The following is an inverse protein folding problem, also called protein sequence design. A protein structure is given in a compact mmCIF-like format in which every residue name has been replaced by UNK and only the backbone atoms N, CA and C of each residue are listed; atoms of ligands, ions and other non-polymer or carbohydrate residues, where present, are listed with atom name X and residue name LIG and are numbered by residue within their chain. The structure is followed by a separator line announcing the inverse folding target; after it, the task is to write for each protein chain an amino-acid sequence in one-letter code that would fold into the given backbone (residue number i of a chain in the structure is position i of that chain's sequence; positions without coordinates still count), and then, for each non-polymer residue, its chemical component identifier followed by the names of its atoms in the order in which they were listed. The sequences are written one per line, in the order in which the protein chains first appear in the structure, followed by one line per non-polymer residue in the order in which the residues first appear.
data_IF_234448732288
#
_entry.id   IF_234448732288
#
_cell.length_a   1.000
_cell.length_b   1.000
_cell.length_c   1.000
_cell.angle_alpha   90.00
_cell.angle_beta   90.00
_cell.angle_gamma   90.00
#
_symmetry.space_group_name_H-M   'P 1'
#
loop_
_entity.id
_entity.type
_entity.pdbx_description
1 polymer ?
#
# COMPACT_ATOMS: atom_id res chain seq x y z
N UNK A 1 19.16 2.64 13.66
CA UNK A 1 20.12 2.40 12.85
C UNK A 1 19.65 3.18 11.24
N UNK A 2 20.27 3.75 10.38
CA UNK A 2 19.60 4.31 8.95
C UNK A 2 19.91 3.27 7.60
N UNK A 3 18.88 3.27 7.51
CA UNK A 3 18.64 2.80 6.35
C UNK A 3 18.91 3.09 4.88
N UNK A 4 19.80 2.62 4.42
CA UNK A 4 20.68 3.54 2.65
C UNK A 4 19.67 2.88 1.67
N UNK A 5 20.08 3.76 0.88
CA UNK A 5 19.54 3.41 -0.51
C UNK A 5 19.53 2.21 -1.31
N UNK A 6 21.24 1.15 -0.97
CA UNK A 6 21.77 0.17 -1.33
C UNK A 6 20.36 -0.73 -0.70
N UNK A 7 20.08 -0.82 0.40
CA UNK A 7 19.36 -1.80 1.21
C UNK A 7 17.71 -2.26 0.59
N UNK A 8 17.02 -0.76 0.32
CA UNK A 8 16.03 -0.12 -0.88
C UNK A 8 16.12 -1.19 -2.02
N UNK A 9 17.45 -1.01 -2.15
CA UNK A 9 17.37 -1.60 -4.02
C UNK A 9 17.38 -3.17 -3.81
N UNK A 10 17.43 -4.36 -2.76
CA UNK A 10 17.19 -5.14 -2.63
C UNK A 10 16.40 -5.84 -3.61
N UNK A 11 16.06 -6.80 -4.09
CA UNK A 11 15.35 -7.38 -4.50
C UNK A 11 14.19 -8.13 -3.50
N UNK A 12 12.62 -7.90 -3.62
CA UNK A 12 11.76 -7.84 -2.56
C UNK A 12 11.89 -9.54 -2.27
N UNK A 13 11.93 -10.40 -2.88
CA UNK A 13 12.09 -11.60 -2.36
C UNK A 13 13.85 -12.30 -1.52
N UNK A 14 14.30 -11.06 -1.42
CA UNK A 14 15.21 -11.08 -0.63
C UNK A 14 15.37 -10.57 1.04
N UNK A 15 13.77 -10.00 0.71
CA UNK A 15 13.41 -9.16 2.30
C UNK A 15 12.18 -10.00 3.26
N UNK A 16 11.53 -11.04 2.42
CA UNK A 16 10.38 -12.14 3.04
C UNK A 16 11.18 -13.11 2.90
N UNK A 17 9.73 -13.85 2.80
CA UNK A 17 10.03 -14.77 4.43
C UNK A 17 9.53 -15.99 3.24
N UNK A 18 9.82 -17.36 3.08
CA UNK A 18 9.49 -18.25 1.37
C UNK A 18 7.60 -18.51 1.70
N UNK A 19 7.24 -17.95 1.27
CA UNK A 19 5.45 -18.23 1.03
C UNK A 19 5.27 -17.55 0.10
N UNK A 20 4.35 -17.91 -1.23
CA UNK A 20 3.55 -16.95 -1.94
C UNK A 20 2.15 -17.47 -2.08
N UNK A 21 1.84 -18.13 -0.80
CA UNK A 21 0.91 -18.05 -0.72
C UNK A 21 -0.27 -17.19 -0.22
N UNK A 22 -0.92 -16.84 -1.19
CA UNK A 22 -2.23 -15.63 -1.00
C UNK A 22 -3.10 -15.61 0.56
N UNK A 23 -3.24 -14.76 1.59
CA UNK A 23 -4.08 -14.46 2.13
C UNK A 23 -5.21 -13.99 2.56
N UNK A 24 -6.29 -14.36 2.98
CA UNK A 24 -7.65 -13.39 3.01
C UNK A 24 -7.26 -12.20 3.90
N UNK A 25 -7.30 -11.43 4.34
CA UNK A 25 -7.05 -9.75 5.03
C UNK A 25 -8.34 -9.94 5.89
N UNK A 26 -8.46 -10.46 7.23
CA UNK A 26 -9.92 -9.57 7.59
C UNK A 26 -9.22 -8.81 9.00
N UNK A 27 -7.96 -8.81 9.72
CA UNK A 27 -7.70 -7.92 9.97
C UNK A 27 -6.76 -6.94 9.46
N UNK A 28 -6.79 -5.57 9.62
CA UNK A 28 -5.76 -4.80 8.91
C UNK A 28 -4.79 -4.53 9.56
N UNK A 29 -4.78 -4.50 11.36
CA UNK A 29 -3.56 -4.36 12.17
C UNK A 29 -2.57 -5.28 12.16
N UNK A 30 -2.91 -6.71 11.70
CA UNK A 30 -2.04 -7.24 11.26
C UNK A 30 -1.39 -7.50 10.25
N UNK A 31 -1.24 -6.38 9.55
CA UNK A 31 0.01 -6.27 8.21
C UNK A 31 -0.29 -4.54 8.00
N UNK A 32 -0.37 -3.44 8.88
CA UNK A 32 -0.68 -2.31 9.42
C UNK A 32 0.92 -1.72 9.01
N UNK A 33 2.21 -2.24 8.83
CA UNK A 33 3.26 -1.93 8.44
C UNK A 33 3.23 -1.82 6.59
N UNK A 34 2.69 -2.62 5.79
CA UNK A 34 2.47 -2.87 4.55
C UNK A 34 1.60 -1.77 4.51
N UNK A 35 0.27 -1.94 5.09
CA UNK A 35 -0.91 -0.54 4.37
C UNK A 35 -0.18 0.89 4.40
N UNK A 36 0.45 0.93 6.04
CA UNK A 36 0.87 1.91 6.03
C UNK A 36 1.82 2.55 5.14
N UNK A 37 2.94 2.00 5.06
CA UNK A 37 4.08 2.35 3.92
C UNK A 37 3.10 2.54 2.36
N UNK A 38 2.40 2.15 2.05
CA UNK A 38 2.00 1.92 0.70
C UNK A 38 0.91 3.39 0.58
N UNK A 39 -0.13 3.38 1.98
CA UNK A 39 -0.77 4.32 1.89
C UNK A 39 -0.75 5.93 2.15
N UNK A 40 0.99 6.18 3.21
CA UNK A 40 1.23 7.57 2.96
C UNK A 40 2.55 7.81 1.97
N UNK A 41 2.76 7.16 1.42
CA UNK A 41 3.12 7.73 0.06
C UNK A 41 2.18 8.10 -0.48
N UNK A 42 1.17 7.36 -1.29
CA UNK A 42 0.07 7.15 -2.03
C UNK A 42 -0.54 8.59 -1.35
N UNK A 43 -0.84 9.31 -0.14
CA UNK A 43 -0.63 10.45 0.22
C UNK A 43 0.20 11.28 0.21
N UNK A 44 1.43 10.95 0.14
CA UNK A 44 2.18 12.69 0.51
C UNK A 44 2.32 12.51 -1.17
N UNK A 45 2.44 11.62 -2.18
CA UNK A 45 2.25 12.01 -3.68
C UNK A 45 1.58 12.83 -4.16
N UNK A 46 0.26 12.22 -3.66
CA UNK A 46 -1.13 13.04 -4.34
C UNK A 46 -1.02 14.38 -3.92
N UNK A 47 -0.38 14.64 -2.36
CA UNK A 47 0.05 16.26 -1.76
C UNK A 47 0.51 17.06 -2.63
N UNK A 48 1.92 16.42 -3.34
CA UNK A 48 3.03 17.00 -3.79
C UNK A 48 2.65 16.92 -5.39
N UNK A 49 1.21 16.22 -5.90
CA UNK A 49 0.67 16.30 -7.21
C UNK A 49 -0.54 16.03 -7.07
N UNK A 50 -1.88 17.53 -7.14
CA UNK A 50 -3.04 17.97 -7.12
C UNK A 50 -3.66 17.20 -7.95
N UNK A 51 -2.89 16.96 -9.12
CA UNK A 51 -3.46 16.39 -10.27
C UNK A 51 -3.80 14.86 -10.27
N UNK A 52 -2.94 14.18 -9.54
CA UNK A 52 -3.10 12.34 -9.17
C UNK A 52 -4.58 12.32 -8.61
N UNK A 53 -5.38 10.81 -9.43
CA UNK A 53 -6.26 10.29 -9.56
C UNK A 53 -6.39 9.03 -9.31
N UNK A 54 -7.77 8.58 -8.84
CA UNK A 54 -7.65 7.32 -8.10
C UNK A 54 -7.13 6.01 -9.09
N UNK A 55 -7.56 6.58 -10.85
CA UNK A 55 -7.06 5.55 -11.59
C UNK A 55 -5.68 5.07 -11.79
N UNK A 56 -4.96 6.73 -11.69
CA UNK A 56 -3.18 6.37 -11.37
C UNK A 56 -3.02 5.54 -10.73
N UNK A 57 -3.55 5.57 -9.23
CA UNK A 57 -3.48 4.88 -8.25
C UNK A 57 -3.35 3.25 -8.28
N UNK A 58 -5.02 3.29 -8.98
CA UNK A 58 -5.13 1.51 -9.51
C UNK A 58 -3.94 0.82 -10.43
N UNK A 59 -4.13 2.20 -11.16
CA UNK A 59 -2.68 1.80 -11.96
C UNK A 59 -1.20 1.55 -11.35
N UNK A 60 -0.85 1.66 -10.96
CA UNK A 60 -0.06 1.81 -9.72
C UNK A 60 0.06 0.56 -9.24
N UNK A 61 -0.79 0.25 -8.15
CA UNK A 61 -1.45 -1.09 -7.47
C UNK A 61 -1.60 -2.14 -8.97
N UNK A 62 -1.64 -2.15 -9.74
CA UNK A 62 -2.03 -3.11 -10.83
C UNK A 62 -0.20 -3.58 -11.10
N UNK A 63 0.26 -2.62 -11.41
CA UNK A 63 1.90 -2.62 -11.51
C UNK A 63 2.47 -3.91 -10.64
N UNK A 64 2.39 -3.44 -9.19
CA UNK A 64 3.31 -4.04 -7.85
C UNK A 64 2.39 -5.11 -8.17
N UNK A 65 0.76 -5.67 -8.11
CA UNK A 65 0.45 -6.62 -8.24
C UNK A 65 1.17 -7.87 -8.97
N UNK A 66 2.35 -7.46 -9.82
CA UNK A 66 2.75 -8.16 -11.29
C UNK A 66 4.26 -8.25 -10.94
N UNK A 67 4.64 -7.38 -10.64
CA UNK A 67 6.54 -6.90 -10.28
C UNK A 67 6.42 -5.60 -9.12
N UNK A 68 7.08 -6.04 -7.83
CA UNK A 68 7.84 -4.76 -7.08
C UNK A 68 9.37 -4.32 -7.65
N UNK A 69 10.26 -5.09 -8.47
CA UNK A 69 11.26 -4.98 -8.77
C UNK A 69 11.53 -4.43 -9.84
N UNK A 70 11.07 -4.56 -11.05
CA UNK A 70 10.85 -3.91 -12.28
C UNK A 70 10.08 -2.79 -12.35
N UNK A 71 9.99 -1.71 -11.50
CA UNK A 71 9.04 -0.72 -11.05
C UNK A 71 9.93 0.37 -12.37
N UNK A 72 9.60 1.70 -12.89
CA UNK A 72 10.14 2.70 -13.37
C UNK A 72 10.36 4.02 -12.53
N UNK A 73 11.64 4.30 -12.19
CA UNK A 73 12.09 5.32 -11.21
C UNK A 73 10.89 6.61 -11.73
N UNK A 74 10.49 7.09 -10.57
CA UNK A 74 10.11 8.18 -10.85
C UNK A 74 8.56 8.15 -10.87
N UNK A 75 8.01 6.19 -10.86
CA UNK A 75 6.34 6.22 -11.10
C UNK A 75 6.01 6.14 -10.03
N UNK A 76 4.55 6.52 -9.39
CA UNK A 76 4.39 6.36 -8.30
C UNK A 76 4.46 4.62 -7.56
N UNK A 77 4.43 3.57 -8.53
CA UNK A 77 4.63 2.21 -8.18
C UNK A 77 6.23 2.55 -7.77
N UNK A 78 6.83 2.70 -8.38
CA UNK A 78 7.60 3.05 -8.19
C UNK A 78 8.80 3.25 -6.33
N UNK A 79 8.02 4.91 -6.18
CA UNK A 79 8.09 4.88 -4.72
C UNK A 79 6.82 4.32 -3.58
N UNK A 80 6.21 3.89 -3.81
CA UNK A 80 5.34 2.82 -3.43
C UNK A 80 6.50 0.85 -2.84
N UNK A 81 7.00 0.66 -4.01
CA UNK A 81 7.84 -0.11 -4.16
C UNK A 81 9.07 -0.02 -2.85
N UNK A 82 9.89 1.69 -3.34
CA UNK A 82 10.71 1.65 -2.32
C UNK A 82 10.62 1.55 -0.93
N UNK A 83 9.26 2.27 -0.81
CA UNK A 83 8.73 2.39 0.87
C UNK A 83 8.30 1.06 1.29
N UNK A 84 7.85 0.38 1.25
CA UNK A 84 7.35 -1.47 1.13
C UNK A 84 8.80 -1.94 1.60
N UNK A 85 9.67 -1.77 0.50
CA UNK A 85 11.17 -2.89 0.95
C UNK A 85 11.61 -2.20 2.12
N UNK A 86 12.03 -0.56 2.16
CA UNK A 86 12.24 0.07 3.16
C UNK A 86 11.42 -0.23 4.62
N UNK A 87 10.34 -0.47 4.73
CA UNK A 87 9.93 -0.94 5.71
C UNK A 87 10.18 -2.55 6.21
N UNK A 88 10.11 -3.37 5.32
CA UNK A 88 10.41 -4.91 5.35
C UNK A 88 11.77 -4.54 6.01
N UNK A 89 12.99 -3.73 5.51
CA UNK A 89 14.27 -3.88 5.75
C UNK A 89 14.73 -3.27 7.60
N UNK A 90 13.38 -1.97 7.47
CA UNK A 90 13.36 -2.21 8.77
C UNK A 90 13.20 -3.30 9.81
N UNK A 91 11.50 -3.66 9.98
CA UNK A 91 11.37 -5.11 10.42
C UNK A 91 12.76 -6.11 10.34
N UNK A 92 13.22 -5.93 9.40
CA UNK A 92 14.20 -7.28 9.88
C UNK A 92 14.95 -7.01 10.70
N UNK A 93 15.70 -5.81 10.64
CA UNK A 93 17.24 -4.80 11.41
C UNK A 93 16.43 -4.86 13.09
N UNK A 94 15.03 -4.75 13.13
CA UNK A 94 14.38 -4.53 14.55
C UNK A 94 14.00 -5.99 15.18
N UNK A 95 13.75 -7.05 14.31
CA UNK A 95 13.32 -8.37 14.66
C UNK A 95 11.77 -8.68 15.15
N UNK A 96 11.20 -7.86 14.04
CA UNK A 96 9.21 -7.64 14.19
C UNK A 96 9.53 -8.25 13.06
N UNK A 97 8.04 -8.38 12.60
CA UNK A 97 7.18 -9.30 11.80
C UNK A 97 8.15 -9.38 10.63
N UNK A 98 8.11 -10.48 10.10
CA UNK A 98 8.78 -11.07 8.57
C UNK A 98 7.28 -11.29 8.26
N UNK A 99 7.12 -10.73 6.62
CA UNK A 99 6.26 -11.14 5.93
C UNK A 99 6.63 -12.06 4.69
N UNK A 100 5.32 -12.65 4.21
CA UNK A 100 5.66 -13.46 2.36
C UNK A 100 5.14 -12.50 1.61
N UNK A 101 5.80 -12.96 0.81
CA UNK A 101 5.39 -12.36 -0.54
C UNK A 101 3.95 -12.74 -1.32
N UNK A 102 3.63 -13.54 -0.15
CA UNK A 102 1.69 -14.01 -0.72
C UNK A 102 0.46 -12.55 0.37
N UNK A 103 1.52 -12.15 1.29
CA UNK A 103 0.99 -11.45 2.06
C UNK A 103 0.60 -10.09 1.56
N UNK A 104 1.79 -9.42 0.83
CA UNK A 104 2.08 -8.65 0.57
C UNK A 104 1.34 -7.91 -0.67
N UNK A 105 1.20 -8.81 -1.42
CA UNK A 105 0.61 -9.46 -2.28
C UNK A 105 -0.86 -9.14 -2.43
N UNK A 106 -1.54 -9.67 -1.19
CA UNK A 106 -2.84 -9.49 -0.16
C UNK A 106 -3.49 -8.07 -0.11
N UNK A 107 -2.63 -7.40 0.43
CA UNK A 107 -2.56 -6.23 0.95
C UNK A 107 -2.83 -5.10 -0.68
N UNK A 108 -1.92 -5.40 -1.15
CA UNK A 108 -2.14 -4.34 -2.58
C UNK A 108 -3.62 -4.87 -3.61
N UNK A 109 -3.75 -6.21 -3.18
CA UNK A 109 -5.32 -6.83 -3.54
C UNK A 109 -5.92 -6.21 -3.21
N UNK A 110 -6.41 -6.10 -1.81
CA UNK A 110 -7.24 -5.41 -0.74
C UNK A 110 -7.17 -3.56 -1.45
N UNK A 111 -6.20 -2.97 -1.70
CA UNK A 111 -5.93 -1.69 -2.15
C UNK A 111 -6.76 -2.13 -3.53
N UNK A 112 -6.13 -2.38 -4.35
CA UNK A 112 -7.14 -2.82 -5.53
C UNK A 112 -8.55 -2.86 -5.31
N UNK A 113 -8.98 -3.53 -4.80
CA UNK A 113 -10.70 -3.88 -4.71
C UNK A 113 -11.39 -2.44 -4.17
N UNK A 114 -10.37 -1.58 -3.15
CA UNK A 114 -11.06 -0.02 -2.75
C UNK A 114 -10.79 0.44 -3.67
N UNK A 115 -9.81 0.91 -4.40
CA UNK A 115 -10.10 2.08 -5.54
C UNK A 115 -11.26 1.72 -6.28
N UNK A 116 -11.67 0.79 -6.80
CA UNK A 116 -12.47 0.23 -7.81
C UNK A 116 -13.85 0.14 -6.88
N UNK A 117 -13.98 0.35 -5.82
CA UNK A 117 -15.22 0.40 -5.37
C UNK A 117 -16.03 1.63 -4.59
N UNK A 118 -14.81 2.91 -4.48
CA UNK A 118 -14.66 4.36 -4.33
C UNK A 118 -15.43 4.85 -5.88
N UNK A 119 -16.35 5.45 -5.75
CA UNK A 119 -17.52 6.02 -6.50
C UNK A 119 -17.49 7.84 -6.77
N UNK A 120 -16.21 8.10 -6.89
CA UNK A 120 -16.16 9.45 -7.04
C UNK A 120 -16.61 10.21 -8.32
N UNK A 121 -17.64 11.12 -8.55
CA UNK A 121 -17.79 11.98 -9.70
C UNK A 121 -16.61 12.88 -10.15
N UNK A 122 -15.59 13.16 -9.02
CA UNK A 122 -14.35 13.70 -9.44
C UNK A 122 -12.95 12.66 -10.02
N UNK A 123 -13.18 11.49 -9.35
CA UNK A 123 -12.72 10.25 -9.40
C UNK A 123 -11.29 10.30 -8.46
N UNK A 124 -11.82 11.10 -6.98
CA UNK A 124 -10.39 11.06 -6.19
C UNK A 124 -11.14 10.42 -4.94
N UNK A 125 -12.31 9.72 -4.80
CA UNK A 125 -12.72 8.72 -3.78
C UNK A 125 -12.19 8.68 -2.70
N UNK A 126 -11.01 7.18 -3.38
CA UNK A 126 -9.85 6.73 -2.46
C UNK A 126 -8.61 6.80 -2.15
N UNK A 127 -8.20 8.25 -2.86
CA UNK A 127 -7.90 9.51 -2.18
C UNK A 127 -8.12 10.13 -1.03
N UNK A 128 -9.26 10.73 -1.20
CA UNK A 128 -9.63 11.17 -0.01
C UNK A 128 -10.21 10.53 1.36
N UNK A 129 -10.37 9.14 0.97
CA UNK A 129 -10.26 7.58 2.02
C UNK A 129 -9.18 7.47 2.64
N UNK A 130 -7.88 8.05 2.13
CA UNK A 130 -6.17 7.54 2.56
C UNK A 130 -6.34 9.03 3.65
N UNK A 131 -6.32 9.94 3.21
CA UNK A 131 -6.30 10.78 3.63
C UNK A 131 -7.21 11.48 5.01
N UNK A 132 -8.31 11.19 4.65
CA UNK A 132 -8.92 11.34 5.91
C UNK A 132 -8.88 10.03 7.17
N UNK A 133 -8.59 8.72 6.71
CA UNK A 133 -8.18 7.43 7.46
C UNK A 133 -6.52 8.10 7.76
N UNK A 134 -5.61 8.69 7.72
CA UNK A 134 -4.53 9.14 8.15
C UNK A 134 -4.49 10.66 8.93
N UNK A 135 -5.53 11.38 8.73
CA UNK A 135 -5.94 12.66 8.95
C UNK A 135 -6.41 12.33 10.87
N UNK A 136 -7.11 11.21 11.16
CA UNK A 136 -8.06 10.59 11.81
C UNK A 136 -7.88 9.48 12.45
N UNK A 137 -7.16 8.33 12.31
CA UNK A 137 -6.86 6.93 12.49
C UNK A 137 -6.85 6.28 11.09
N UNK A 138 -6.18 5.16 11.45
CA UNK A 138 -6.45 3.76 10.37
C UNK A 138 -7.46 3.17 10.57
N UNK A 139 -8.22 1.97 9.92
CA UNK A 139 -9.32 1.41 9.40
C UNK A 139 -8.41 0.01 10.47
N UNK A 140 -9.22 -0.72 11.02
CA UNK A 140 -8.45 -2.15 12.01
C UNK A 140 -9.28 -3.15 10.93
N UNK A 141 -10.14 -3.20 10.37
CA UNK A 141 -11.26 -4.60 10.08
C UNK A 141 -11.23 -3.80 8.34
N UNK A 142 -11.31 -4.66 7.55
CA UNK A 142 -12.15 -4.71 6.14
C UNK A 142 -13.69 -3.79 6.09
N UNK A 143 -14.48 -4.53 7.23
CA UNK A 143 -15.58 -4.24 7.49
C UNK A 143 -15.52 -2.69 7.76
N UNK A 144 -15.08 -2.06 8.62
CA UNK A 144 -14.67 -0.72 9.10
C UNK A 144 -14.58 0.04 7.44
N UNK A 145 -13.56 -0.47 6.60
CA UNK A 145 -13.56 0.52 5.67
C UNK A 145 -15.18 0.42 4.64
N UNK A 146 -15.35 -0.60 4.46
CA UNK A 146 -16.45 -1.11 3.32
C UNK A 146 -17.88 0.20 4.14
N UNK A 147 -18.01 -0.46 5.49
CA UNK A 147 -18.92 1.09 6.19
C UNK A 147 -18.93 2.32 5.89
N UNK A 148 -17.54 2.69 5.49
CA UNK A 148 -16.91 3.89 5.25
C UNK A 148 -17.70 4.19 3.89
N UNK A 149 -17.21 3.69 3.14
CA UNK A 149 -17.30 3.32 1.98
C UNK A 149 -19.11 4.12 2.01
N UNK A 150 -19.64 2.79 1.66
CA UNK A 150 -21.14 3.16 2.05
C UNK A 150 -21.61 4.39 2.38
N UNK A 151 -20.89 4.81 3.44
CA UNK A 151 -21.58 6.19 4.06
C UNK A 151 -21.71 7.41 3.48
N UNK A 152 -20.67 7.62 2.64
CA UNK A 152 -19.72 8.60 2.01
C UNK A 152 -19.82 8.59 0.75
N UNK A 153 -19.45 7.40 -0.01
CA UNK A 153 -19.25 7.96 -1.55
C UNK A 153 -20.17 6.72 -2.58
N UNK A 154 -21.03 6.15 -1.80
CA UNK A 154 -22.27 5.57 -2.26
C UNK A 154 -23.38 6.70 -3.18
#
# INVERSE_FOLDING_TARGET
MEITEGDVNRPLAELVEKGDGKVAIEDIADYHEIFASIEAVVLFMWQENPALKDKKVLSSYNKLKKDFDGQKKGSLAYTISRSVKGQLMLNRIEGERSYTYGEIISCVRLLIKLVKQHRSPSGIGFLQWIKTFYEGNMPKTDVEIWKYIEKYES
#
